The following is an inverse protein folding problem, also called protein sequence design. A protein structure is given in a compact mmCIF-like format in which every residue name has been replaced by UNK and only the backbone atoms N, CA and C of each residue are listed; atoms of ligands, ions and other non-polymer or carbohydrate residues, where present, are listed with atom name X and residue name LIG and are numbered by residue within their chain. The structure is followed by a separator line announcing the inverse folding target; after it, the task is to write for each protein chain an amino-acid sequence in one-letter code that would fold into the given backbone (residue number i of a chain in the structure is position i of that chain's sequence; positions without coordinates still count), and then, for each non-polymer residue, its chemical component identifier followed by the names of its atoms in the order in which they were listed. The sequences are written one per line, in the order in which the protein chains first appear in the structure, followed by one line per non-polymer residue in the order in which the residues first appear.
data_IF_539782048559
#
_entry.id   IF_539782048559
#
_cell.length_a   1.000
_cell.length_b   1.000
_cell.length_c   1.000
_cell.angle_alpha   90.00
_cell.angle_beta   90.00
_cell.angle_gamma   90.00
#
_symmetry.space_group_name_H-M   'P 1'
#
loop_
_entity.id
_entity.type
_entity.pdbx_description
1 polymer ?
#
# COMPACT_ATOMS: atom_id res chain seq x y z
N UNK A 1 26.15 -11.43 -16.28
CA UNK A 1 24.98 -13.28 -15.90
C UNK A 1 24.00 -12.86 -17.47
N UNK A 2 24.49 -14.09 -17.78
CA UNK A 2 23.28 -14.21 -19.21
C UNK A 2 22.30 -14.75 -18.41
N UNK A 3 20.94 -14.15 -19.50
CA UNK A 3 19.36 -13.76 -19.57
C UNK A 3 19.49 -15.67 -19.15
N UNK A 4 19.73 -16.63 -19.57
CA UNK A 4 19.21 -17.79 -19.12
C UNK A 4 20.07 -18.35 -17.49
N UNK A 5 20.66 -17.74 -17.26
CA UNK A 5 21.09 -18.30 -15.34
C UNK A 5 20.64 -17.73 -14.38
N UNK A 6 20.17 -16.42 -15.15
CA UNK A 6 19.13 -15.80 -14.23
C UNK A 6 17.65 -16.69 -14.20
N UNK A 7 17.20 -16.78 -15.42
CA UNK A 7 15.82 -17.91 -15.37
C UNK A 7 15.68 -19.26 -14.84
N UNK A 8 17.51 -19.92 -14.72
CA UNK A 8 17.65 -20.88 -14.16
C UNK A 8 17.90 -20.68 -12.63
N UNK A 9 18.26 -19.64 -12.19
CA UNK A 9 18.00 -19.40 -10.80
C UNK A 9 16.35 -18.51 -10.45
N UNK A 10 16.20 -18.42 -11.19
CA UNK A 10 14.42 -18.24 -10.53
C UNK A 10 13.36 -19.64 -10.61
N UNK A 11 13.54 -20.49 -11.42
CA UNK A 11 13.22 -21.45 -11.09
C UNK A 11 13.68 -22.30 -10.22
N UNK A 12 14.62 -21.89 -9.74
CA UNK A 12 15.18 -22.73 -8.29
C UNK A 12 14.41 -21.64 -7.10
N UNK A 13 14.12 -20.73 -7.27
CA UNK A 13 13.76 -19.66 -6.10
C UNK A 13 12.01 -20.04 -6.21
N UNK A 14 11.33 -20.84 -7.38
CA UNK A 14 10.23 -20.69 -7.52
C UNK A 14 9.60 -22.32 -7.47
N UNK A 15 10.56 -23.67 -7.24
CA UNK A 15 10.41 -24.73 -7.13
C UNK A 15 10.51 -24.77 -5.40
N UNK A 16 11.47 -23.88 -4.52
CA UNK A 16 11.73 -23.85 -3.21
C UNK A 16 10.42 -23.44 -2.67
N UNK A 17 9.56 -21.90 -3.21
CA UNK A 17 8.53 -21.45 -2.65
C UNK A 17 7.40 -22.42 -3.00
N UNK A 18 7.33 -23.05 -3.99
CA UNK A 18 6.56 -24.04 -4.07
C UNK A 18 6.62 -25.11 -3.17
N UNK A 19 7.80 -26.06 -2.90
CA UNK A 19 7.45 -26.74 -1.91
C UNK A 19 7.20 -26.85 -0.41
N UNK A 20 7.85 -25.78 -0.30
CA UNK A 20 7.92 -25.16 1.28
C UNK A 20 6.38 -24.70 1.88
N UNK A 21 5.18 -24.48 1.00
CA UNK A 21 3.91 -23.83 1.42
C UNK A 21 4.01 -22.86 2.40
N UNK A 22 4.82 -22.26 2.31
CA UNK A 22 4.46 -20.70 3.00
C UNK A 22 5.67 -19.72 2.46
N UNK A 23 5.15 -18.41 2.83
CA UNK A 23 6.84 -17.87 2.48
C UNK A 23 7.91 -17.58 3.22
N UNK A 24 8.50 -17.29 2.18
CA UNK A 24 10.70 -17.21 2.80
C UNK A 24 10.85 -16.26 2.96
N UNK A 25 11.80 -16.59 3.91
CA UNK A 25 12.60 -15.37 4.04
C UNK A 25 13.57 -15.12 3.38
N UNK A 26 14.34 -13.95 3.06
CA UNK A 26 15.30 -13.86 1.34
C UNK A 26 16.78 -14.56 2.17
N UNK A 27 16.98 -14.54 3.47
CA UNK A 27 18.24 -15.16 4.12
C UNK A 27 18.14 -16.87 3.58
N UNK A 28 16.92 -17.15 4.27
CA UNK A 28 17.02 -18.64 4.39
C UNK A 28 16.54 -18.91 2.89
N UNK A 29 15.99 -18.49 1.49
CA UNK A 29 16.48 -18.53 0.28
C UNK A 29 17.96 -18.72 -0.17
N UNK A 30 18.58 -18.03 0.11
CA UNK A 30 19.90 -17.79 0.22
C UNK A 30 20.32 -18.89 0.55
N UNK A 31 20.30 -19.53 1.70
CA UNK A 31 20.64 -20.47 2.38
C UNK A 31 20.46 -22.01 1.65
N UNK A 32 19.50 -21.79 1.22
CA UNK A 32 18.77 -23.25 0.59
C UNK A 32 19.09 -23.09 -0.91
N UNK A 33 19.37 -21.97 -1.35
CA UNK A 33 20.43 -22.06 -2.59
C UNK A 33 21.99 -22.07 -2.81
N UNK A 34 23.08 -21.76 -1.59
CA UNK A 34 23.89 -21.73 -1.79
C UNK A 34 24.29 -20.26 -2.55
N UNK A 35 23.60 -19.58 -2.42
CA UNK A 35 23.52 -18.31 -3.22
C UNK A 35 23.68 -16.83 -2.29
N UNK A 36 24.78 -15.91 -2.52
CA UNK A 36 24.45 -14.50 -1.99
C UNK A 36 22.98 -13.63 -1.90
N UNK A 37 22.54 -12.97 -0.72
CA UNK A 37 21.81 -11.86 -0.54
C UNK A 37 21.49 -11.88 -1.97
N UNK A 38 22.24 -10.46 -2.35
CA UNK A 38 22.56 -9.67 -3.74
C UNK A 38 22.10 -10.37 -4.81
N UNK A 39 22.28 -11.65 -5.23
CA UNK A 39 22.31 -12.55 -6.27
C UNK A 39 20.80 -13.31 -6.16
N UNK A 40 20.28 -13.15 -5.01
CA UNK A 40 19.00 -13.28 -4.54
C UNK A 40 18.25 -12.34 -5.21
N UNK A 41 18.73 -11.12 -4.63
CA UNK A 41 17.62 -10.16 -5.10
C UNK A 41 17.56 -9.39 -6.69
N UNK A 42 18.69 -9.71 -6.77
CA UNK A 42 19.14 -9.77 -8.57
C UNK A 42 18.32 -10.46 -9.29
N UNK A 43 17.76 -11.61 -8.60
CA UNK A 43 17.16 -12.41 -9.41
C UNK A 43 15.53 -12.54 -9.57
N UNK A 44 15.38 -12.20 -7.75
CA UNK A 44 14.18 -11.54 -7.87
C UNK A 44 13.94 -10.20 -8.21
N UNK A 45 13.59 -9.92 -9.60
CA UNK A 45 13.21 -8.66 -9.73
C UNK A 45 12.09 -7.94 -9.65
N UNK A 46 11.83 -6.45 -9.58
CA UNK A 46 10.48 -6.09 -9.46
C UNK A 46 9.76 -6.65 -10.79
N UNK A 47 10.69 -7.19 -11.57
CA UNK A 47 9.50 -7.18 -12.97
C UNK A 47 8.93 -8.73 -13.04
N UNK A 48 9.32 -9.36 -12.19
CA UNK A 48 9.08 -11.05 -11.99
C UNK A 48 7.90 -11.63 -11.18
N UNK A 49 6.92 -11.72 -12.30
CA UNK A 49 5.38 -11.79 -11.87
C UNK A 49 4.53 -13.10 -10.83
N UNK A 50 5.97 -13.87 -10.84
CA UNK A 50 5.47 -15.29 -10.25
C UNK A 50 6.19 -15.36 -8.88
N UNK A 51 7.27 -14.50 -8.51
CA UNK A 51 7.42 -13.95 -7.21
C UNK A 51 6.86 -12.62 -6.62
N UNK A 52 6.38 -12.79 -5.54
CA UNK A 52 6.02 -11.56 -4.76
C UNK A 52 6.29 -11.47 -3.39
N UNK A 53 7.09 -9.91 -2.76
CA UNK A 53 7.28 -9.33 -1.92
C UNK A 53 5.91 -9.84 -0.96
N UNK A 54 6.26 -10.13 0.86
CA UNK A 54 4.53 -10.31 1.48
C UNK A 54 5.06 -9.93 2.95
N UNK A 55 6.32 -9.16 2.94
CA UNK A 55 6.52 -8.35 4.18
C UNK A 55 7.97 -7.89 4.63
N UNK A 56 8.93 -7.89 5.36
CA UNK A 56 9.90 -7.53 5.20
C UNK A 56 11.01 -8.75 4.94
N UNK A 57 11.57 -8.54 3.72
CA UNK A 57 12.39 -9.76 3.44
C UNK A 57 12.38 -10.72 3.18
N UNK A 58 10.56 -11.08 2.91
CA UNK A 58 9.62 -12.41 3.20
C UNK A 58 9.21 -12.35 1.90
N UNK A 59 9.10 -13.22 1.10
CA UNK A 59 9.28 -13.71 -0.45
C UNK A 59 8.04 -14.47 -0.17
N UNK A 60 6.85 -14.61 -0.86
CA UNK A 60 6.15 -15.79 -1.73
C UNK A 60 5.93 -16.00 -3.09
N UNK A 61 4.81 -17.38 -3.24
CA UNK A 61 4.19 -17.17 -5.02
C UNK A 61 3.53 -16.34 -4.73
N UNK A 62 2.87 -15.55 -5.92
CA UNK A 62 1.89 -14.95 -6.46
C UNK A 62 0.43 -15.28 -6.48
N UNK A 63 0.58 -16.25 -7.53
CA UNK A 63 -0.75 -17.67 -6.82
C UNK A 63 -0.71 -17.96 -5.65
N UNK A 64 -0.10 -18.19 -4.59
CA UNK A 64 -0.88 -17.97 -3.21
C UNK A 64 -1.65 -16.40 -2.72
N UNK A 65 -0.62 -15.64 -3.06
CA UNK A 65 -1.15 -14.47 -2.13
C UNK A 65 -1.98 -14.25 -3.14
N UNK A 66 -2.59 -14.25 -4.13
CA UNK A 66 -4.22 -13.22 -4.77
C UNK A 66 -4.84 -14.22 -4.27
N UNK A 67 -4.80 -15.57 -4.40
CA UNK A 67 -6.37 -16.65 -4.38
C UNK A 67 -6.53 -15.82 -2.90
N UNK A 68 -7.81 -15.82 -3.66
CA UNK A 68 -9.11 -14.91 -2.40
C UNK A 68 -9.44 -13.62 -2.61
N UNK A 69 -8.47 -12.72 -2.87
CA UNK A 69 -7.98 -11.31 -2.77
C UNK A 69 -9.30 -11.05 -4.16
N UNK A 70 -10.12 -9.88 -3.43
CA UNK A 70 -11.15 -9.22 -3.67
C UNK A 70 -10.93 -7.89 -4.40
N UNK A 71 -10.98 -7.66 -5.35
CA UNK A 71 -10.70 -6.07 -6.65
C UNK A 71 -12.57 -5.68 -6.52
N UNK A 72 -12.31 -3.81 -6.09
CA UNK A 72 -13.43 -3.16 -6.63
C UNK A 72 -13.16 -2.38 -7.86
N UNK A 73 -14.17 -2.91 -8.85
CA UNK A 73 -14.18 -1.54 -10.31
C UNK A 73 -15.45 -1.07 -10.06
N UNK A 74 -15.31 0.08 -10.34
CA UNK A 74 -16.56 1.38 -10.46
C UNK A 74 -16.60 1.34 -12.17
N UNK A 75 -17.25 0.86 -12.88
CA UNK A 75 -17.70 0.97 -14.22
C UNK A 75 -17.94 2.54 -14.59
N UNK A 76 -17.18 3.01 -15.61
CA UNK A 76 -18.01 4.58 -15.68
C UNK A 76 -19.29 3.78 -17.00
N UNK A 77 -19.42 5.54 -16.93
CA UNK A 77 -20.64 5.26 -18.22
C UNK A 77 -20.32 4.71 -19.66
N UNK A 78 -18.92 5.09 -19.61
CA UNK A 78 -18.16 5.08 -21.16
C UNK A 78 -18.07 3.11 -21.37
N UNK A 79 -17.63 2.86 -20.07
CA UNK A 79 -17.87 1.43 -19.89
C UNK A 79 -18.97 0.66 -20.47
N UNK A 80 -20.29 1.05 -19.95
CA UNK A 80 -21.48 0.45 -20.26
C UNK A 80 -21.43 0.74 -21.61
N UNK A 81 -21.51 1.95 -22.10
CA UNK A 81 -21.62 2.14 -23.22
C UNK A 81 -21.05 1.29 -24.37
N UNK A 82 -19.67 1.17 -24.42
CA UNK A 82 -19.06 0.03 -24.85
C UNK A 82 -19.17 -1.31 -24.42
N UNK A 83 -19.91 -1.93 -23.85
CA UNK A 83 -20.63 -3.55 -23.61
C UNK A 83 -19.31 -4.44 -22.63
N UNK A 84 -18.09 -3.20 -22.26
CA UNK A 84 -16.89 -3.83 -21.99
C UNK A 84 -16.20 -2.57 -20.43
N UNK A 85 -15.45 -3.33 -20.12
CA UNK A 85 -14.26 -2.76 -19.11
C UNK A 85 -13.07 -1.70 -19.37
N UNK A 86 -12.67 -0.75 -19.65
CA UNK A 86 -12.01 0.15 -20.18
C UNK A 86 -11.00 -0.43 -19.32
N UNK A 87 -9.84 -0.69 -19.81
CA UNK A 87 -8.44 -0.98 -19.48
C UNK A 87 -7.37 0.26 -19.18
N UNK A 88 -8.22 0.85 -17.99
CA UNK A 88 -7.24 2.23 -17.26
C UNK A 88 -6.42 1.26 -16.77
N UNK A 89 -5.02 2.13 -16.30
CA UNK A 89 -4.01 1.80 -15.91
C UNK A 89 -4.50 0.81 -14.03
N UNK A 90 -5.59 0.41 -13.94
CA UNK A 90 -6.17 -0.07 -12.50
C UNK A 90 -6.79 -1.28 -12.55
N UNK A 91 -7.68 -1.11 -13.87
CA UNK A 91 -8.19 -2.80 -14.38
C UNK A 91 -6.82 -3.76 -14.74
N UNK A 92 -5.63 -2.88 -15.67
CA UNK A 92 -5.20 -3.19 -16.19
C UNK A 92 -3.93 -3.77 -15.47
N UNK A 93 -4.28 -3.26 -13.96
CA UNK A 93 -2.91 -3.45 -13.02
C UNK A 93 -3.57 -4.67 -12.33
N UNK A 94 -4.44 -4.51 -11.84
CA UNK A 94 -4.96 -5.71 -11.38
C UNK A 94 -5.41 -7.28 -12.04
N UNK A 95 -5.62 -6.69 -13.37
CA UNK A 95 -6.20 -8.08 -13.88
C UNK A 95 -4.78 -8.72 -15.07
N UNK A 96 -4.24 -7.89 -15.14
CA UNK A 96 -2.50 -7.85 -15.84
C UNK A 96 -0.81 -8.05 -15.17
N UNK A 97 -0.93 -7.73 -14.48
CA UNK A 97 0.08 -7.41 -13.77
C UNK A 97 0.72 -8.53 -13.46
N UNK A 98 0.11 -9.95 -14.30
CA UNK A 98 0.82 -10.91 -14.00
C UNK A 98 1.32 -11.90 -15.33
N UNK A 99 0.70 -11.28 -16.30
CA UNK A 99 0.87 -12.28 -17.59
C UNK A 99 1.67 -10.97 -18.68
N UNK A 100 2.83 -11.86 -19.73
CA UNK A 100 3.24 -11.45 -20.73
C UNK A 100 2.68 -11.75 -21.83
N UNK A 101 1.54 -11.07 -22.60
CA UNK A 101 1.05 -11.57 -23.73
C UNK A 101 -0.01 -10.39 -24.14
N UNK A 102 -0.08 -9.89 -25.51
CA UNK A 102 -1.32 -9.20 -25.76
C UNK A 102 -2.95 -9.96 -25.69
N UNK A 103 -2.84 -11.09 -25.91
CA UNK A 103 -3.85 -12.00 -26.53
C UNK A 103 -4.78 -12.28 -24.92
N UNK A 104 -5.26 -11.89 -24.28
CA UNK A 104 -5.94 -12.05 -22.81
C UNK A 104 -7.15 -12.35 -23.16
N UNK A 105 -7.26 -14.02 -22.28
CA UNK A 105 -8.42 -14.79 -22.21
C UNK A 105 -8.42 -14.74 -20.90
N UNK A 106 -9.81 -14.16 -19.92
CA UNK A 106 -9.36 -14.29 -18.54
C UNK A 106 -11.00 -15.11 -18.65
N UNK A 107 -10.80 -16.23 -17.80
CA UNK A 107 -12.01 -16.76 -17.75
C UNK A 107 -13.08 -16.25 -16.36
N UNK A 108 -14.03 -15.89 -16.57
CA UNK A 108 -14.74 -14.89 -15.65
C UNK A 108 -16.08 -16.24 -15.20
N UNK A 109 -16.07 -16.89 -13.47
CA UNK A 109 -17.08 -17.34 -12.80
C UNK A 109 -18.25 -16.33 -12.36
N UNK A 110 -19.43 -16.35 -12.86
CA UNK A 110 -20.28 -15.47 -11.78
C UNK A 110 -22.22 -16.33 -11.43
N UNK A 111 -22.72 -15.73 -10.81
CA UNK A 111 -24.04 -16.40 -10.36
C UNK A 111 -24.63 -16.35 -11.96
N UNK A 112 -24.42 -15.42 -13.03
CA UNK A 112 -24.88 -15.81 -14.08
C UNK A 112 -24.61 -16.70 -15.16
N UNK A 113 -23.09 -17.42 -14.42
CA UNK A 113 -22.23 -18.48 -15.70
C UNK A 113 -21.48 -18.15 -15.94
N UNK A 114 -20.37 -18.61 -16.82
CA UNK A 114 -18.82 -18.37 -17.46
C UNK A 114 -18.86 -17.31 -18.44
N UNK A 115 -18.19 -16.26 -18.48
CA UNK A 115 -17.65 -15.45 -19.34
C UNK A 115 -16.41 -15.78 -19.99
N UNK A 116 -15.81 -15.01 -21.10
CA UNK A 116 -14.34 -14.78 -21.16
C UNK A 116 -14.40 -13.28 -21.14
N UNK A 117 -13.72 -12.66 -20.87
CA UNK A 117 -13.23 -11.48 -21.36
C UNK A 117 -11.82 -11.24 -22.01
N UNK A 118 -11.69 -10.58 -23.23
CA UNK A 118 -11.07 -10.61 -24.60
C UNK A 118 -10.83 -9.53 -24.72
N UNK A 119 -9.20 -9.48 -24.47
CA UNK A 119 -8.94 -7.62 -25.41
C UNK A 119 -9.13 -8.17 -27.05
N UNK A 120 -9.83 -7.21 -27.66
CA UNK A 120 -10.09 -6.49 -29.01
C UNK A 120 -8.54 -6.63 -29.70
N UNK A 121 -7.90 -7.70 -30.83
CA UNK A 121 -6.69 -7.31 -31.15
C UNK A 121 -6.53 -5.74 -31.79
N UNK A 122 -7.53 -5.60 -32.50
CA UNK A 122 -7.30 -4.15 -33.46
C UNK A 122 -8.57 -3.60 -33.11
N UNK A 123 -8.34 -1.84 -33.42
CA UNK A 123 -9.37 -0.91 -33.70
C UNK A 123 -9.40 -0.25 -32.25
N UNK A 124 -10.87 0.39 -32.21
CA UNK A 124 -10.61 1.42 -30.97
C UNK A 124 -11.52 1.24 -29.86
N UNK A 125 -11.71 0.19 -30.10
CA UNK A 125 -11.80 -0.94 -28.48
C UNK A 125 -10.87 -1.39 -27.52
N UNK A 126 -9.51 -1.38 -28.56
CA UNK A 126 -8.63 -2.12 -27.85
C UNK A 126 -8.32 -1.67 -26.85
N UNK A 127 -8.88 -0.67 -26.26
CA UNK A 127 -8.99 0.05 -24.71
C UNK A 127 -10.29 -0.71 -23.66
N UNK A 128 -10.58 -1.61 -23.99
CA UNK A 128 -11.45 -2.12 -23.37
C UNK A 128 -11.31 -3.53 -23.52
N UNK A 129 -11.77 -4.33 -22.48
CA UNK A 129 -11.45 -5.96 -22.02
C UNK A 129 -13.39 -6.25 -22.23
N UNK A 130 -13.86 -7.04 -23.46
CA UNK A 130 -14.92 -7.20 -24.17
C UNK A 130 -15.64 -8.62 -23.45
N UNK A 131 -16.59 -8.81 -23.75
CA UNK A 131 -17.14 -9.81 -23.53
C UNK A 131 -18.28 -10.13 -22.07
N UNK A 132 -18.37 -9.02 -21.55
CA UNK A 132 -19.38 -9.13 -20.54
C UNK A 132 -21.13 -8.59 -21.04
N UNK A 133 -21.17 -8.20 -22.31
CA UNK A 133 -22.22 -7.56 -22.78
C UNK A 133 -23.80 -8.34 -22.12
N UNK A 134 -23.49 -9.83 -22.15
CA UNK A 134 -24.72 -10.61 -21.93
C UNK A 134 -24.43 -10.73 -20.17
N UNK A 135 -23.78 -10.57 -19.72
CA UNK A 135 -23.49 -10.17 -17.97
C UNK A 135 -24.65 -9.15 -17.53
N UNK A 136 -24.25 -7.99 -18.31
CA UNK A 136 -24.50 -6.48 -18.02
C UNK A 136 -26.03 -6.81 -18.21
N UNK A 137 -26.75 -7.51 -19.43
CA UNK A 137 -28.22 -7.49 -19.68
C UNK A 137 -28.90 -8.37 -18.50
N UNK A 138 -27.80 -9.79 -18.00
CA UNK A 138 -28.79 -10.42 -17.30
C UNK A 138 -28.58 -9.80 -15.70
N UNK A 139 -27.54 -8.82 -15.28
CA UNK A 139 -27.44 -8.74 -13.97
C UNK A 139 -28.15 -7.14 -13.16
N UNK A 140 -29.05 -6.63 -14.42
CA UNK A 140 -29.60 -5.71 -14.54
C UNK A 140 -28.72 -4.24 -13.86
N UNK A 141 -27.35 -4.19 -14.18
CA UNK A 141 -26.54 -3.48 -13.78
C UNK A 141 -26.73 -2.34 -14.41
N UNK A 142 -26.30 -1.14 -12.98
CA UNK A 142 -26.74 0.39 -13.20
C UNK A 142 -25.22 0.71 -13.47
N UNK A 143 -25.22 2.40 -13.78
CA UNK A 143 -24.07 3.17 -13.92
C UNK A 143 -23.89 3.53 -11.90
N UNK A 144 -22.47 3.73 -11.83
CA UNK A 144 -22.27 3.34 -10.77
C UNK A 144 -22.31 2.80 -9.57
N UNK A 145 -22.85 1.56 -9.81
CA UNK A 145 -22.46 -0.20 -9.52
C UNK A 145 -21.24 -0.55 -9.21
N UNK A 146 -21.14 -1.91 -8.60
CA UNK A 146 -19.40 -2.26 -8.56
C UNK A 146 -19.91 -3.10 -9.24
N UNK A 147 -18.38 -3.78 -10.06
CA UNK A 147 -17.67 -5.15 -10.70
C UNK A 147 -17.28 -5.61 -9.22
N UNK A 148 -17.18 -7.07 -8.37
CA UNK A 148 -16.15 -7.46 -7.60
C UNK A 148 -15.51 -8.29 -7.73
N UNK A 149 -14.53 -8.18 -7.96
CA UNK A 149 -13.39 -9.50 -8.69
C UNK A 149 -12.95 -10.38 -7.42
N UNK A 150 -13.04 -11.68 -7.09
CA UNK A 150 -12.64 -12.31 -6.23
C UNK A 150 -11.05 -13.25 -7.25
N UNK A 151 -10.28 -13.70 -6.93
CA UNK A 151 -9.09 -14.37 -7.73
C UNK A 151 -9.49 -15.90 -7.18
N UNK A 152 -9.72 -16.47 -8.36
CA UNK A 152 -9.84 -17.91 -8.11
C UNK A 152 -8.33 -18.68 -8.02
N UNK A 153 -7.84 -18.37 -9.47
CA UNK A 153 -6.65 -19.14 -9.87
C UNK A 153 -6.17 -17.91 -10.79
N UNK A 154 -4.77 -17.28 -10.42
CA UNK A 154 -4.35 -16.04 -11.20
C UNK A 154 -3.48 -17.18 -12.15
N UNK A 155 -2.71 -18.08 -12.27
CA UNK A 155 -1.61 -18.61 -13.03
C UNK A 155 -2.67 -19.03 -14.73
N UNK A 156 -4.04 -19.04 -14.03
CA UNK A 156 -4.98 -19.78 -15.14
C UNK A 156 -6.09 -18.07 -15.50
N UNK A 157 -5.65 -17.18 -14.86
CA UNK A 157 -6.52 -15.93 -15.08
C UNK A 157 -7.86 -16.34 -14.61
N UNK A 158 -8.73 -17.30 -13.74
CA UNK A 158 -9.24 -17.07 -13.16
C UNK A 158 -10.14 -16.57 -12.26
N UNK A 159 -10.86 -15.78 -12.40
CA UNK A 159 -12.05 -15.07 -11.60
C UNK A 159 -13.40 -15.03 -11.11
N UNK A 160 -13.93 -15.17 -10.25
CA UNK A 160 -15.24 -15.10 -9.78
C UNK A 160 -15.55 -13.00 -9.36
N UNK A 161 -16.40 -13.00 -10.36
CA UNK A 161 -17.26 -11.80 -10.77
C UNK A 161 -19.08 -11.75 -10.70
N UNK A 162 -18.81 -10.71 -9.23
CA UNK A 162 -20.23 -10.34 -8.56
C UNK A 162 -20.66 -8.96 -9.11
N UNK A 163 -22.19 -9.02 -8.76
CA UNK A 163 -22.66 -7.31 -9.16
C UNK A 163 -22.67 -6.80 -7.47
N UNK A 164 -22.41 -5.72 -7.12
CA UNK A 164 -22.70 -5.17 -6.06
C UNK A 164 -23.17 -4.16 -6.20
N UNK A 165 -24.72 -3.64 -6.06
CA UNK A 165 -25.51 -2.10 -5.81
C UNK A 165 -24.80 -0.87 -5.25
N UNK A 166 -24.67 0.10 -5.62
CA UNK A 166 -24.26 1.08 -5.19
C UNK A 166 -25.05 1.40 -3.67
N UNK A 167 -26.25 1.48 -4.05
CA UNK A 167 -27.24 1.23 -2.46
C UNK A 167 -26.94 0.38 -1.43
N UNK A 168 -26.01 -0.82 -1.46
CA UNK A 168 -25.66 -1.79 -0.83
C UNK A 168 -24.21 -1.81 -0.26
N UNK A 169 -23.67 -0.39 -0.97
CA UNK A 169 -22.56 -0.34 -0.11
C UNK A 169 -21.94 -0.21 0.81
N UNK A 170 -21.08 -0.80 1.60
CA UNK A 170 -20.87 -0.58 3.09
C UNK A 170 -19.70 1.22 2.95
N UNK A 171 -20.19 2.34 2.76
CA UNK A 171 -19.19 3.54 2.11
C UNK A 171 -18.29 3.74 3.36
N UNK A 172 -18.55 3.32 4.53
CA UNK A 172 -17.69 3.28 5.48
C UNK A 172 -16.75 2.44 5.86
N UNK A 173 -17.01 1.21 5.73
CA UNK A 173 -15.81 0.00 5.71
C UNK A 173 -14.95 0.58 4.25
N UNK A 174 -15.22 0.61 3.13
CA UNK A 174 -14.32 1.13 2.03
C UNK A 174 -13.70 1.99 2.28
N UNK A 175 -14.10 3.29 3.04
CA UNK A 175 -13.17 4.19 2.88
C UNK A 175 -12.25 4.49 4.15
N UNK A 176 -12.46 3.37 5.01
CA UNK A 176 -11.48 2.91 6.03
C UNK A 176 -10.32 2.30 5.26
N UNK A 177 -10.60 1.39 4.33
CA UNK A 177 -9.71 0.34 3.28
C UNK A 177 -9.06 1.66 2.39
N UNK A 178 -9.52 2.47 2.10
CA UNK A 178 -8.72 3.54 1.06
C UNK A 178 -8.43 4.40 1.72
N UNK A 179 -8.15 4.60 3.32
CA UNK A 179 -7.58 5.63 4.03
C UNK A 179 -6.27 4.33 4.07
N UNK A 180 -6.19 3.65 4.72
CA UNK A 180 -5.26 2.15 4.81
C UNK A 180 -4.37 1.87 3.54
N UNK A 181 -5.10 1.91 2.73
CA UNK A 181 -4.64 1.82 0.88
C UNK A 181 -3.60 2.81 0.61
N UNK A 182 -3.97 4.41 1.28
CA UNK A 182 -3.54 5.25 0.84
C UNK A 182 -1.92 5.42 1.76
N UNK A 183 -2.22 5.01 3.01
CA UNK A 183 -1.56 4.77 3.86
C UNK A 183 -0.10 4.11 3.42
N UNK A 184 -0.60 2.67 3.29
CA UNK A 184 0.34 1.87 2.23
C UNK A 184 0.95 2.37 1.23
N UNK A 185 0.46 2.95 0.35
CA UNK A 185 0.67 3.94 -0.91
C UNK A 185 1.66 4.73 -0.84
N UNK A 186 1.64 5.48 0.38
CA UNK A 186 2.39 6.35 0.98
C UNK A 186 3.82 5.76 1.69
N UNK A 187 3.84 5.00 2.90
CA UNK A 187 5.24 4.50 2.76
C UNK A 187 5.92 3.85 1.70
N UNK A 188 4.98 3.49 1.08
CA UNK A 188 5.92 2.90 -0.25
C UNK A 188 6.66 3.84 -0.94
N UNK A 189 5.75 5.31 -1.04
CA UNK A 189 6.89 6.44 -1.84
C UNK A 189 7.60 7.10 -1.33
N UNK A 190 7.26 7.00 0.15
CA UNK A 190 8.44 7.68 1.47
C UNK A 190 9.74 7.33 0.83
N UNK A 191 10.20 5.75 1.05
CA UNK A 191 11.51 5.43 1.19
C UNK A 191 11.64 5.13 -0.84
N UNK A 192 11.12 5.56 -1.68
CA UNK A 192 11.86 5.39 -2.54
C UNK A 192 12.48 6.58 -2.74
N UNK A 193 14.10 6.66 -3.40
CA UNK A 193 14.75 7.71 -3.72
C UNK A 193 14.44 8.28 -5.31
N UNK A 194 13.77 7.56 -6.35
CA UNK A 194 13.50 8.28 -7.21
C UNK A 194 11.75 8.73 -7.00
N UNK A 195 11.46 9.61 -6.33
CA UNK A 195 10.18 10.38 -6.33
C UNK A 195 9.07 10.18 -7.43
N UNK A 196 9.24 9.53 -8.68
CA UNK A 196 9.13 9.86 -9.96
C UNK A 196 8.70 8.39 -10.71
N UNK A 197 7.62 8.31 -11.42
CA UNK A 197 6.50 7.92 -11.83
C UNK A 197 6.98 6.41 -12.15
N UNK A 198 7.91 6.07 -12.18
CA UNK A 198 8.44 4.29 -12.30
C UNK A 198 8.40 3.53 -11.01
N UNK A 199 7.31 4.78 -9.75
CA UNK A 199 7.29 3.91 -8.88
C UNK A 199 5.55 3.76 -8.44
N UNK A 200 5.01 4.15 -10.08
CA UNK A 200 3.45 3.80 -10.42
C UNK A 200 3.71 2.41 -10.40
N UNK A 201 4.84 1.68 -11.15
CA UNK A 201 5.68 0.02 -11.32
C UNK A 201 5.26 -0.35 -9.78
N UNK A 202 6.33 0.01 -9.01
CA UNK A 202 6.28 0.02 -7.41
C UNK A 202 5.18 -0.46 -6.60
N UNK A 203 4.11 0.90 -6.63
CA UNK A 203 3.33 0.89 -6.44
C UNK A 203 1.89 -0.80 -6.44
N UNK A 204 2.11 -0.74 -7.90
CA UNK A 204 1.24 -1.85 -8.73
C UNK A 204 2.06 -3.05 -8.24
N UNK A 205 3.37 -3.54 -7.96
CA UNK A 205 3.97 -4.42 -7.44
C UNK A 205 3.77 -5.19 -6.06
N UNK A 206 3.31 -3.83 -5.17
CA UNK A 206 3.71 -3.84 -3.47
C UNK A 206 2.15 -4.10 -3.48
N UNK A 207 0.95 -3.67 -4.24
CA UNK A 207 -0.22 -3.64 -3.99
C UNK A 207 -0.65 -4.82 -3.28
N UNK A 208 -0.38 -5.81 -3.92
CA UNK A 208 -1.20 -6.94 -3.49
C UNK A 208 -0.61 -7.53 -2.35
N UNK A 209 0.69 -7.04 -1.39
CA UNK A 209 1.08 -6.84 0.19
C UNK A 209 0.17 -6.10 1.03
N UNK A 210 -0.78 -5.40 0.33
CA UNK A 210 -2.11 -5.14 0.97
C UNK A 210 -3.36 -6.13 1.31
N UNK A 211 -3.38 -5.73 2.61
CA UNK A 211 -4.41 -6.94 2.94
C UNK A 211 -5.76 -6.83 3.10
N UNK A 212 -6.09 -5.50 2.81
CA UNK A 212 -6.68 -4.60 2.52
C UNK A 212 -7.71 -5.46 1.55
N UNK A 213 -7.65 -5.80 0.58
CA UNK A 213 -8.19 -6.83 -0.50
C UNK A 213 -9.00 -8.16 -0.28
N UNK A 214 -9.91 -7.66 0.63
CA UNK A 214 -11.08 -8.53 1.37
C UNK A 214 -12.07 -7.99 1.23
N UNK A 215 -13.50 -8.42 1.06
CA UNK A 215 -14.80 -8.14 1.44
C UNK A 215 -14.96 -7.40 2.51
N UNK A 216 -15.13 -6.07 2.31
CA UNK A 216 -15.34 -4.86 1.21
C UNK A 216 -14.25 -4.42 0.92
N UNK A 217 -13.91 -4.49 -0.74
CA UNK A 217 -12.90 -4.52 -1.14
C UNK A 217 -12.87 -2.54 -1.23
N UNK A 218 -11.25 -2.14 -1.02
CA UNK A 218 -11.15 -0.66 -1.10
C UNK A 218 -11.61 -0.37 -2.31
N UNK A 219 -11.81 0.79 -2.66
CA UNK A 219 -12.09 1.36 -4.02
C UNK A 219 -10.35 1.08 -5.03
N UNK A 220 -11.01 1.22 -6.12
CA UNK A 220 -9.47 1.07 -7.31
C UNK A 220 -8.41 2.41 -6.79
N UNK A 221 -7.32 1.93 -6.65
CA UNK A 221 -6.06 2.75 -6.70
C UNK A 221 -6.50 4.07 -6.73
N UNK A 222 -6.46 4.61 -7.66
CA UNK A 222 -6.11 5.98 -8.36
C UNK A 222 -7.22 6.54 -7.65
N UNK A 223 -8.77 5.95 -7.48
CA UNK A 223 -9.93 6.71 -7.24
C UNK A 223 -9.60 6.44 -4.93
N UNK A 224 -9.29 5.65 -4.42
CA UNK A 224 -8.85 5.56 -3.08
C UNK A 224 -7.85 6.69 -2.82
N UNK A 225 -7.10 6.73 -3.37
CA UNK A 225 -5.78 7.70 -3.38
C UNK A 225 -6.27 8.97 -3.45
N UNK A 226 -7.23 9.79 -4.80
CA UNK A 226 -7.30 10.77 -5.03
C UNK A 226 -7.90 11.96 -4.85
N UNK A 227 -8.51 11.43 -3.40
CA UNK A 227 -9.18 12.09 -2.34
C UNK A 227 -8.08 12.34 -0.67
N UNK A 228 -7.23 11.12 -0.90
CA UNK A 228 -6.29 11.61 0.07
C UNK A 228 -5.30 13.14 -0.05
N UNK A 229 -5.16 14.00 0.49
CA UNK A 229 -4.12 14.87 0.64
C UNK A 229 -2.69 14.93 0.35
N UNK A 230 -2.32 14.20 0.60
CA UNK A 230 -0.39 13.22 0.59
C UNK A 230 -0.41 13.56 -0.60
N UNK A 231 -1.61 12.78 -1.67
CA UNK A 231 -0.85 12.71 -3.24
C UNK A 231 -1.67 13.43 -4.18
N UNK A 232 -0.80 13.75 -4.88
CA UNK A 232 -1.24 14.06 -6.49
C UNK A 232 -1.49 13.56 -7.37
N UNK A 233 -2.81 13.49 -8.11
CA UNK A 233 -2.32 13.07 -9.10
C UNK A 233 -2.79 13.79 -10.66
N UNK A 234 -1.29 13.53 -11.23
CA UNK A 234 -1.33 14.26 -12.47
C UNK A 234 -2.08 13.84 -13.22
N UNK A 235 -2.30 14.44 -14.87
CA UNK A 235 -2.57 14.04 -16.21
C UNK A 235 -1.39 14.28 -16.98
N UNK A 236 -0.73 15.00 -16.68
CA UNK A 236 0.10 15.79 -17.16
C UNK A 236 1.54 15.67 -17.25
N UNK A 237 1.70 14.74 -16.76
CA UNK A 237 3.18 14.45 -16.44
C UNK A 237 3.90 13.53 -17.85
N UNK A 238 4.33 14.23 -18.58
CA UNK A 238 4.72 14.68 -19.94
C UNK A 238 6.22 13.76 -19.21
N UNK A 239 7.15 12.68 -18.82
CA UNK A 239 8.27 12.84 -18.43
C UNK A 239 9.01 12.95 -19.56
N UNK A 240 10.19 13.81 -19.26
CA UNK A 240 11.39 14.04 -20.20
C UNK A 240 12.32 12.77 -19.82
N UNK A 241 13.02 11.82 -20.15
CA UNK A 241 14.23 11.32 -19.68
C UNK A 241 15.05 12.12 -19.67
N UNK A 242 16.12 11.34 -18.51
CA UNK A 242 17.76 12.23 -18.49
C UNK A 242 17.80 13.14 -19.83
N UNK A 243 17.74 12.93 -20.83
CA UNK A 243 18.37 13.26 -22.18
C UNK A 243 17.49 14.31 -22.89
N UNK A 244 15.88 15.33 -22.13
CA UNK A 244 15.15 15.56 -22.74
C UNK A 244 14.36 15.35 -23.71
N UNK A 245 14.13 13.62 -24.39
CA UNK A 245 13.87 13.29 -25.29
C UNK A 245 12.44 12.90 -24.00
N UNK A 246 11.19 13.08 -24.60
CA UNK A 246 9.94 12.26 -24.08
C UNK A 246 10.22 10.56 -24.68
N UNK A 247 9.46 10.05 -23.10
CA UNK A 247 10.13 8.77 -22.83
C UNK A 247 9.24 8.21 -23.86
N UNK A 248 7.96 9.02 -24.32
CA UNK A 248 7.40 8.09 -25.35
C UNK A 248 6.87 9.18 -26.60
N UNK A 249 7.72 8.60 -27.87
CA UNK A 249 7.91 9.09 -29.25
C UNK A 249 5.99 9.74 -29.36
N UNK A 250 6.19 10.50 -30.49
CA UNK A 250 4.84 11.59 -30.99
C UNK A 250 3.84 10.26 -31.41
N UNK A 251 3.67 9.03 -30.87
CA UNK A 251 2.62 7.92 -31.09
C UNK A 251 2.12 7.71 -29.85
N UNK A 252 0.56 8.31 -29.55
CA UNK A 252 -0.25 8.30 -28.63
C UNK A 252 0.14 8.91 -27.31
N UNK A 253 -0.08 9.77 -26.64
CA UNK A 253 -0.29 10.43 -25.27
C UNK A 253 -1.37 9.92 -24.76
N UNK A 254 -1.05 8.27 -24.23
CA UNK A 254 -1.57 7.54 -23.88
C UNK A 254 -0.96 8.18 -22.41
N UNK A 255 -2.37 9.11 -21.40
CA UNK A 255 -2.23 9.12 -19.95
C UNK A 255 -1.84 8.23 -19.15
N UNK A 256 -0.38 8.28 -19.00
CA UNK A 256 -0.03 7.38 -17.77
C UNK A 256 -0.37 8.42 -16.92
N UNK A 257 -1.80 8.13 -15.47
CA UNK A 257 -1.66 8.81 -14.51
C UNK A 257 -0.32 8.94 -13.88
N UNK A 258 0.32 9.73 -13.40
CA UNK A 258 1.25 10.27 -12.61
C UNK A 258 0.42 10.22 -10.75
N UNK A 259 1.22 9.11 -10.18
CA UNK A 259 0.91 9.38 -8.52
C UNK A 259 2.30 10.01 -7.77
N UNK A 260 2.14 10.90 -7.40
CA UNK A 260 3.45 11.49 -6.59
C UNK A 260 3.05 11.97 -5.03
N UNK A 261 3.56 12.02 -4.56
CA UNK A 261 3.62 12.57 -3.24
C UNK A 261 3.18 14.27 -3.48
N UNK A 262 2.59 15.04 -2.90
CA UNK A 262 2.01 16.59 -2.50
C UNK A 262 3.66 17.27 -2.02
N UNK A 263 4.04 16.79 -1.50
CA UNK A 263 5.25 17.48 -1.25
C UNK A 263 6.28 17.62 -1.80
N UNK A 264 6.18 17.01 -2.77
CA UNK A 264 7.38 16.87 -3.86
C UNK A 264 7.03 17.93 -4.84
N UNK A 265 5.76 18.46 -4.64
CA UNK A 265 5.39 19.19 -5.72
C UNK A 265 5.12 21.19 -5.50
N UNK A 266 5.44 21.81 -6.51
CA UNK A 266 5.61 23.02 -6.17
C UNK A 266 4.22 23.56 -6.97
N UNK A 267 3.23 24.30 -5.84
CA UNK A 267 1.70 24.74 -6.24
C UNK A 267 2.08 26.18 -6.78
N UNK A 268 2.25 26.31 -8.08
CA UNK A 268 2.02 28.01 -8.96
C UNK A 268 0.88 28.72 -8.47
N UNK A 269 0.86 30.09 -9.03
CA UNK A 269 0.21 31.15 -8.71
C UNK A 269 -1.23 30.70 -9.09
N UNK A 270 -1.22 29.83 -10.18
CA UNK A 270 -2.77 29.64 -10.76
C UNK A 270 -3.01 28.21 -10.78
N UNK A 271 -2.38 27.37 -9.63
CA UNK A 271 -3.05 26.57 -9.05
C UNK A 271 -2.49 25.56 -9.75
N UNK A 272 -1.30 25.28 -10.24
CA UNK A 272 -0.52 24.10 -11.46
C UNK A 272 0.00 23.69 -10.26
N UNK A 273 0.53 22.27 -10.40
CA UNK A 273 1.35 21.60 -9.58
C UNK A 273 2.38 21.36 -10.42
N UNK A 274 4.29 21.45 -10.21
CA UNK A 274 5.11 21.14 -10.90
C UNK A 274 5.87 19.92 -10.00
N UNK A 275 7.04 18.83 -10.56
CA UNK A 275 7.40 18.51 -9.67
C UNK A 275 8.67 19.25 -9.06
N UNK A 276 8.97 19.08 -7.87
CA UNK A 276 10.57 19.96 -7.54
C UNK A 276 11.01 18.71 -7.62
N UNK A 277 13.04 18.66 -8.53
CA UNK A 277 13.77 17.78 -8.27
C UNK A 277 14.48 18.23 -7.07
N UNK A 278 15.08 17.26 -6.15
CA UNK A 278 15.80 17.24 -5.05
C UNK A 278 16.76 16.98 -5.18
N UNK A 279 17.72 17.70 -5.32
CA UNK A 279 19.20 17.31 -5.61
C UNK A 279 20.14 17.22 -4.62
N UNK A 280 20.55 15.64 -4.26
CA UNK A 280 21.76 15.10 -3.15
C UNK A 280 23.25 15.61 -3.96
N UNK A 281 23.78 16.79 -3.63
CA UNK A 281 25.32 17.22 -3.87
C UNK A 281 26.26 15.65 -2.87
N UNK A 282 26.89 15.20 -2.96
CA UNK A 282 27.37 14.27 -2.33
C UNK A 282 28.64 14.84 -1.87
N UNK A 283 29.10 16.00 -2.42
CA UNK A 283 30.28 16.77 -2.09
C UNK A 283 30.01 17.83 -1.06
N UNK A 284 28.53 17.84 -0.70
CA UNK A 284 28.12 19.17 0.11
C UNK A 284 27.46 18.97 0.94
N UNK A 285 26.92 17.07 0.80
CA UNK A 285 25.76 16.88 2.37
C UNK A 285 24.23 18.02 2.10
N UNK A 286 24.44 18.77 1.20
CA UNK A 286 23.64 19.97 1.24
C UNK A 286 22.29 19.48 0.20
N UNK A 287 21.18 19.40 0.54
CA UNK A 287 20.01 19.13 -0.22
C UNK A 287 19.52 20.42 -1.00
N UNK A 288 19.82 20.72 -2.22
CA UNK A 288 19.27 21.66 -2.74
C UNK A 288 17.51 21.65 -3.41
N UNK A 289 17.25 22.68 -4.03
CA UNK A 289 15.43 21.82 -4.69
C UNK A 289 15.41 22.47 -6.21
N UNK A 290 15.21 22.22 -6.78
CA UNK A 290 14.79 22.99 -8.41
C UNK A 290 13.15 22.65 -8.52
N UNK A 291 12.37 23.56 -9.00
CA UNK A 291 11.46 23.21 -9.84
C UNK A 291 11.82 22.85 -11.14
N UNK A 292 10.77 21.83 -11.78
CA UNK A 292 10.97 20.95 -13.09
C UNK A 292 10.70 21.93 -14.25
N UNK A 293 9.83 23.41 -13.83
CA UNK A 293 9.15 23.59 -14.74
C UNK A 293 9.66 25.06 -15.26
N UNK A 294 10.43 25.95 -14.48
CA UNK A 294 11.24 27.11 -14.41
C UNK A 294 12.54 27.16 -14.25
N UNK A 295 12.97 25.57 -13.76
CA UNK A 295 14.08 25.39 -13.58
C UNK A 295 14.88 26.57 -12.69
N UNK A 296 14.60 27.56 -11.73
CA UNK A 296 14.98 28.28 -10.37
C UNK A 296 14.83 27.52 -9.09
N UNK A 297 15.66 27.50 -8.72
CA UNK A 297 15.72 27.15 -7.17
C UNK A 297 14.48 27.08 -6.34
N UNK A 298 14.29 26.38 -5.24
CA UNK A 298 13.01 26.72 -4.68
C UNK A 298 13.38 25.84 -3.32
N UNK A 299 12.96 26.40 -2.33
CA UNK A 299 13.16 26.67 -0.77
C UNK A 299 11.85 25.78 0.07
N UNK A 300 12.27 25.22 0.71
CA UNK A 300 11.05 24.33 1.55
C UNK A 300 10.15 25.26 2.63
N UNK A 301 8.92 26.12 2.67
CA UNK A 301 8.73 26.64 3.36
C UNK A 301 7.78 25.96 4.66
N UNK A 302 8.10 24.82 5.07
CA UNK A 302 7.19 23.97 5.81
C UNK A 302 6.09 22.87 5.56
N UNK A 303 5.38 24.00 4.55
CA UNK A 303 4.18 23.40 4.38
C UNK A 303 3.92 22.97 2.49
N UNK A 304 4.85 24.44 2.09
CA UNK A 304 5.02 24.01 0.50
C UNK A 304 6.53 24.68 -0.20
N UNK A 305 6.97 24.45 -1.23
CA UNK A 305 7.68 24.87 -1.92
C UNK A 305 7.39 26.24 -2.10
N UNK A 306 8.54 27.12 -2.13
CA UNK A 306 8.65 28.52 -2.79
C UNK A 306 9.88 28.78 -3.57
N UNK A 307 9.72 29.58 -3.99
CA UNK A 307 10.64 30.25 -5.54
C UNK A 307 11.56 31.07 -4.58
N UNK A 308 12.53 31.01 -4.88
CA UNK A 308 13.86 31.83 -4.09
C UNK A 308 14.31 33.20 -5.50
N UNK A 309 13.84 34.29 -4.64
CA UNK A 309 14.10 35.30 -5.58
C UNK A 309 15.09 36.24 -5.28
N UNK A 310 15.88 36.10 -3.92
CA UNK A 310 16.94 36.86 -3.35
C UNK A 310 18.53 36.24 -3.45
N UNK A 311 19.14 36.79 -3.81
CA UNK A 311 20.37 35.62 -4.05
C UNK A 311 21.00 35.01 -2.39
N UNK A 312 20.79 35.46 -1.80
CA UNK A 312 21.31 35.46 -0.05
C UNK A 312 20.34 34.95 0.56
N UNK A 313 19.25 34.13 -0.37
CA UNK A 313 18.45 33.14 0.65
C UNK A 313 18.76 31.81 -0.35
N UNK A 314 19.59 31.74 -1.18
CA UNK A 314 20.62 30.35 -1.75
C UNK A 314 21.33 30.19 -0.76
N UNK A 315 21.57 30.70 -0.06
CA UNK A 315 22.72 29.78 1.14
C UNK A 315 21.84 29.37 2.41
N UNK A 316 20.56 29.64 2.47
CA UNK A 316 19.70 28.93 3.39
C UNK A 316 18.43 27.74 2.99
N UNK A 317 19.20 27.03 1.49
CA UNK A 317 18.27 26.72 0.71
C UNK A 317 17.91 24.74 1.35
N UNK A 318 18.43 24.76 2.24
CA UNK A 318 18.89 23.50 3.01
C UNK A 318 17.25 22.98 3.24
N UNK A 319 16.89 21.28 2.67
CA UNK A 319 15.96 20.69 2.71
C UNK A 319 16.05 20.23 4.27
N UNK A 320 15.64 20.89 5.10
CA UNK A 320 15.41 20.43 6.82
C UNK A 320 14.82 18.98 7.10
N UNK A 321 14.94 18.34 8.08
CA UNK A 321 14.53 16.96 8.73
C UNK A 321 12.90 17.30 8.73
N UNK A 322 12.45 18.25 8.64
CA UNK A 322 10.81 18.22 8.85
C UNK A 322 10.63 18.38 7.51
N UNK A 323 10.84 18.70 6.12
CA UNK A 323 10.43 18.36 4.82
C UNK A 323 10.10 16.42 4.83
N UNK A 324 10.87 15.68 5.84
CA UNK A 324 10.55 14.65 5.42
C UNK A 324 9.94 13.86 6.53
N UNK A 325 9.50 14.65 7.59
CA UNK A 325 8.34 14.12 8.48
C UNK A 325 7.01 14.99 8.19
N UNK A 326 6.72 15.78 7.15
CA UNK A 326 5.70 16.63 7.28
C UNK A 326 4.21 15.25 6.27
N UNK A 327 3.29 15.02 6.91
CA UNK A 327 2.19 14.62 6.16
C UNK A 327 1.36 16.16 6.52
N UNK A 328 0.72 16.32 4.99
CA UNK A 328 -0.53 17.42 4.53
C UNK A 328 -1.63 17.44 6.03
N UNK A 329 -1.55 15.98 6.35
CA UNK A 329 -2.88 15.81 6.96
C UNK A 329 -2.79 16.45 8.52
N UNK A 330 -1.28 16.69 9.30
CA UNK A 330 -1.09 17.26 10.05
C UNK A 330 -1.11 19.18 10.03
N UNK A 331 -1.90 19.32 8.76
CA UNK A 331 -2.08 20.85 8.86
C UNK A 331 -3.67 21.27 8.66
N UNK A 332 -4.49 20.04 8.76
CA UNK A 332 -5.95 19.79 8.75
C UNK A 332 -6.29 20.53 10.12
N UNK A 333 -7.75 21.72 10.16
CA UNK A 333 -8.13 22.19 11.07
C UNK A 333 -8.50 20.87 12.52
N UNK A 334 -8.15 21.34 13.87
CA UNK A 334 -8.54 20.25 14.93
C UNK A 334 -10.01 19.49 14.92
N UNK A 335 -11.02 20.58 14.45
CA UNK A 335 -12.40 19.83 13.77
C UNK A 335 -12.43 18.98 13.02
N UNK A 336 -11.70 19.31 12.08
CA UNK A 336 -11.57 18.04 10.62
C UNK A 336 -10.30 16.93 11.00
N UNK A 337 -9.30 16.86 11.81
CA UNK A 337 -8.88 15.77 13.00
C UNK A 337 -9.55 15.41 13.98
N UNK A 338 -10.76 16.14 14.31
CA UNK A 338 -11.58 15.05 14.91
C UNK A 338 -12.49 14.13 13.94
N UNK A 339 -12.98 14.49 12.76
CA UNK A 339 -13.79 13.82 12.77
C UNK A 339 -12.88 12.70 11.85
N UNK A 340 -11.33 12.75 12.02
CA UNK A 340 -10.76 11.65 11.42
C UNK A 340 -9.63 10.82 12.45
N UNK A 341 -9.71 11.91 13.19
CA UNK A 341 -8.96 11.32 15.14
C UNK A 341 -10.55 10.38 15.52
N UNK A 342 -10.71 9.33 14.93
CA UNK A 342 -11.24 8.19 15.86
C UNK A 342 -11.83 8.44 17.22
N UNK A 343 -12.48 8.42 18.01
CA UNK A 343 -13.06 8.76 19.37
C UNK A 343 -11.89 8.18 20.23
N UNK A 344 -11.48 8.85 20.84
CA UNK A 344 -10.53 7.95 22.12
C UNK A 344 -11.14 6.19 21.88
N UNK A 345 -10.14 5.49 21.04
CA UNK A 345 -10.28 3.94 21.45
C UNK A 345 -10.52 3.39 22.46
N UNK A 346 -12.09 2.70 22.27
CA UNK A 346 -12.64 1.99 23.27
C UNK A 346 -12.10 1.16 24.19
N UNK A 347 -11.05 1.35 25.17
CA UNK A 347 -10.56 0.95 26.38
C UNK A 347 -11.50 -0.08 26.83
N UNK A 348 -11.56 -1.44 26.51
CA UNK A 348 -12.34 -1.74 27.47
C UNK A 348 -12.02 -2.56 28.62
N UNK A 349 -11.51 -2.42 30.14
CA UNK A 349 -10.93 -2.99 31.14
C UNK A 349 -11.10 -4.31 31.37
N UNK A 350 -9.81 -5.22 31.18
CA UNK A 350 -10.21 -6.19 32.00
C UNK A 350 -9.68 -6.93 33.32
N UNK A 351 -9.82 -8.03 33.57
CA UNK A 351 -9.18 -8.21 35.02
C UNK A 351 -7.99 -9.17 34.96
N UNK A 352 -7.45 -9.20 35.88
CA UNK A 352 -5.47 -10.20 35.82
C UNK A 352 -6.08 -11.46 35.46
N UNK A 353 -7.16 -12.06 35.94
CA UNK A 353 -8.02 -13.60 35.29
C UNK A 353 -7.91 -13.72 33.46
N UNK A 354 -8.77 -12.62 33.52
CA UNK A 354 -9.29 -12.29 31.80
C UNK A 354 -7.71 -12.46 30.91
N UNK A 355 -6.81 -11.47 31.63
CA UNK A 355 -5.49 -11.52 31.14
C UNK A 355 -4.32 -12.54 30.92
N UNK A 356 -5.08 -13.41 31.96
CA UNK A 356 -3.52 -14.84 32.53
C UNK A 356 -4.38 -15.43 31.51
N UNK A 357 -6.14 -15.52 31.28
CA UNK A 357 -6.65 -16.04 30.07
C UNK A 357 -6.16 -16.21 28.46
N UNK A 358 -5.95 -14.89 28.09
CA UNK A 358 -5.64 -14.12 26.63
C UNK A 358 -3.78 -14.94 26.81
N UNK A 359 -3.07 -14.68 27.60
CA UNK A 359 -1.87 -14.96 27.84
C UNK A 359 -1.92 -16.44 27.52
N UNK A 360 -2.33 -17.28 28.43
CA UNK A 360 -2.60 -18.79 28.65
C UNK A 360 -1.02 -19.61 28.58
N UNK A 361 -0.47 -20.60 28.07
CA UNK A 361 0.65 -21.19 28.61
C UNK A 361 1.88 -20.05 28.71
N UNK A 362 1.78 -19.00 28.05
CA UNK A 362 2.83 -17.84 28.19
C UNK A 362 3.16 -17.04 29.51
N UNK A 363 1.94 -17.03 30.11
CA UNK A 363 1.43 -16.36 31.08
C UNK A 363 2.97 -16.40 32.37
N UNK A 364 3.56 -17.49 32.65
CA UNK A 364 5.12 -17.23 33.34
C UNK A 364 6.27 -16.61 32.79
N UNK A 365 6.17 -16.82 31.54
CA UNK A 365 7.41 -15.79 30.81
C UNK A 365 6.91 -14.26 31.32
N UNK A 366 5.51 -13.50 30.19
CA UNK A 366 4.54 -12.59 31.05
C UNK A 366 5.64 -12.32 32.57
N UNK A 367 5.23 -12.54 33.12
CA UNK A 367 5.49 -12.55 34.90
C UNK A 367 6.69 -12.01 34.88
N UNK A 368 7.63 -12.78 34.35
CA UNK A 368 9.08 -12.97 34.13
C UNK A 368 10.05 -12.25 33.58
N UNK A 369 9.60 -11.56 32.49
CA UNK A 369 10.13 -10.92 31.26
C UNK A 369 9.08 -9.51 30.67
N UNK A 370 8.14 -9.44 31.22
CA UNK A 370 7.18 -8.23 30.56
C UNK A 370 7.14 -7.24 31.70
N UNK A 371 7.12 -7.52 32.96
CA UNK A 371 6.48 -7.24 33.93
C UNK A 371 7.77 -6.20 34.76
N UNK A 372 8.86 -7.12 34.54
CA UNK A 372 10.37 -6.22 34.45
C UNK A 372 10.89 -5.21 33.79
N UNK A 373 10.74 -5.53 32.53
CA UNK A 373 10.86 -4.18 31.65
C UNK A 373 10.03 -3.43 31.20
N UNK A 374 9.62 -2.54 31.66
CA UNK A 374 9.04 -1.37 31.36
C UNK A 374 9.81 0.21 31.55
N UNK A 375 9.83 0.50 30.35
CA UNK A 375 10.35 1.79 30.62
C UNK A 375 9.58 2.81 31.47
N UNK A 376 10.87 4.09 32.22
CA UNK A 376 10.13 4.42 33.01
C UNK A 376 10.40 5.71 32.66
N UNK A 377 9.82 7.13 32.25
CA UNK A 377 10.37 8.17 31.42
C UNK A 377 10.90 9.15 33.25
N UNK A 378 10.85 8.92 34.65
CA UNK A 378 10.93 9.47 35.32
C UNK A 378 12.51 9.01 36.18
N UNK A 379 12.56 7.65 35.85
CA UNK A 379 14.06 7.11 36.22
C UNK A 379 15.19 7.34 34.93
N UNK A 380 14.20 6.95 33.32
CA UNK A 380 15.11 7.05 32.37
C UNK A 380 15.40 5.64 32.13
N UNK A 381 15.25 4.78 32.69
CA UNK A 381 15.62 3.54 33.14
C UNK A 381 14.60 2.25 32.81
N UNK A 382 14.91 1.10 32.63
CA UNK A 382 13.99 -0.33 32.36
C UNK A 382 13.46 -0.58 34.00
N UNK A 383 12.45 -1.05 34.22
CA UNK A 383 12.30 -0.85 35.70
C UNK A 383 10.93 -2.20 35.81
N UNK A 384 10.47 -2.39 36.94
CA UNK A 384 9.15 -3.21 36.77
C UNK A 384 8.00 -2.45 37.38
N UNK A 385 7.00 -2.89 36.44
CA UNK A 385 5.46 -2.44 36.84
C UNK A 385 4.97 -3.05 38.15
N UNK A 386 4.27 -2.21 38.95
CA UNK A 386 3.60 -2.25 40.50
C UNK A 386 1.86 -2.12 40.40
N UNK A 387 1.38 -2.72 40.70
CA UNK A 387 -0.61 -2.60 41.21
C UNK A 387 -0.48 -1.92 39.56
N UNK A 388 -0.67 -2.94 39.00
CA UNK A 388 -1.05 -2.58 37.36
C UNK A 388 -2.78 -3.44 37.34
N UNK A 389 -3.50 -2.24 36.38
CA UNK A 389 -4.33 -2.90 35.71
C UNK A 389 -4.07 -3.03 34.51
N UNK A 390 -5.07 -3.61 33.99
CA UNK A 390 -5.40 -4.44 32.61
C UNK A 390 -6.19 -3.39 31.61
N UNK A 391 -6.16 -3.63 30.44
CA UNK A 391 -7.25 -2.62 29.28
C UNK A 391 -6.98 -3.38 27.82
N UNK A 392 -7.92 -3.72 27.41
CA UNK A 392 -7.93 -3.89 25.83
C UNK A 392 -8.20 -2.58 24.83
N UNK A 393 -7.26 -2.40 24.07
CA UNK A 393 -7.75 -1.29 22.81
C UNK A 393 -8.92 -1.93 21.97
N UNK A 394 -8.93 -1.24 21.03
CA UNK A 394 -9.34 -1.40 19.67
C UNK A 394 -9.07 -2.38 18.91
N UNK A 395 -7.84 -2.57 18.64
CA UNK A 395 -7.40 -3.18 18.05
C UNK A 395 -6.60 -4.81 18.71
N UNK A 396 -7.52 -4.98 20.32
CA UNK A 396 -6.97 -6.27 21.03
C UNK A 396 -5.94 -6.42 21.39
N UNK A 397 -4.99 -5.30 21.28
CA UNK A 397 -3.87 -5.07 22.18
C UNK A 397 -4.43 -4.82 23.87
N UNK A 398 -3.26 -5.47 24.58
CA UNK A 398 -3.02 -5.57 26.29
C UNK A 398 -2.65 -4.02 26.57
N UNK A 399 -2.95 -3.14 27.10
CA UNK A 399 -2.17 -2.34 27.81
C UNK A 399 -2.04 -2.31 29.44
N UNK A 400 -1.09 -2.36 29.45
CA UNK A 400 -0.89 -2.12 31.44
C UNK A 400 -0.62 -0.71 31.97
N UNK A 401 -1.15 -0.59 32.61
CA UNK A 401 -1.24 1.01 33.50
C UNK A 401 -0.65 0.46 34.78
N UNK A 402 -0.19 1.12 35.71
CA UNK A 402 0.69 0.77 36.56
C UNK A 402 1.65 1.93 37.49
N UNK A 403 2.68 1.82 38.42
CA UNK A 403 3.49 2.17 38.59
C UNK A 403 4.55 1.33 39.03
N UNK A 404 5.86 2.35 38.74
CA UNK A 404 7.66 2.12 38.44
C UNK A 404 8.14 1.64 40.18
N UNK A 405 8.24 0.37 40.24
CA UNK A 405 8.84 -0.46 41.28
C UNK A 405 9.97 0.65 42.07
N UNK A 406 10.35 1.36 41.77
CA UNK A 406 11.74 2.47 42.17
C UNK A 406 11.34 4.09 42.38
N UNK A 407 10.61 4.66 41.63
CA UNK A 407 10.58 5.82 41.24
C UNK A 407 8.28 6.21 42.09
N UNK A 408 8.26 5.28 42.16
CA UNK A 408 6.47 5.23 41.83
C UNK A 408 5.76 6.19 41.08
N UNK A 409 6.31 6.68 40.16
CA UNK A 409 5.83 7.71 39.45
C UNK A 409 4.83 6.72 37.88
N UNK A 410 3.77 7.17 37.29
CA UNK A 410 2.75 6.28 36.60
C UNK A 410 4.22 5.80 35.07
N UNK A 411 3.68 4.41 34.73
CA UNK A 411 4.13 4.12 33.89
C UNK A 411 3.09 2.86 33.24
N UNK A 412 3.63 2.73 32.14
CA UNK A 412 2.79 1.83 31.14
C UNK A 412 3.21 0.60 30.29
N UNK A 413 2.54 -0.11 30.12
CA UNK A 413 3.59 -1.76 29.06
C UNK A 413 2.37 -1.71 28.11
N UNK A 414 2.63 -1.97 26.72
CA UNK A 414 1.82 -1.78 25.35
C UNK A 414 2.47 -3.17 24.96
N UNK A 415 1.17 -4.28 24.56
CA UNK A 415 1.35 -5.88 24.16
C UNK A 415 0.60 -5.74 23.12
N UNK A 416 0.91 -6.28 22.07
CA UNK A 416 0.66 -6.44 20.58
C UNK A 416 -0.39 -7.76 20.41
N UNK A 417 -0.82 -8.04 21.65
CA UNK A 417 -1.46 -9.19 21.58
C UNK A 417 -2.46 -9.41 20.17
N UNK A 418 -3.30 -8.59 20.25
CA UNK A 418 -4.18 -8.19 18.71
C UNK A 418 -3.34 -8.71 17.26
N UNK A 419 -2.50 -8.93 17.38
CA UNK A 419 -1.49 -9.93 16.20
C UNK A 419 -1.14 -11.16 16.41
N UNK A 420 -1.40 -11.20 17.55
CA UNK A 420 -1.00 -13.01 17.77
C UNK A 420 -2.41 -13.92 17.60
N UNK A 421 -2.39 -14.41 17.07
CA UNK A 421 -3.14 -15.65 16.11
C UNK A 421 -3.89 -16.50 17.38
N UNK A 422 -2.91 -16.70 18.77
CA UNK A 422 -3.17 -17.83 19.55
C UNK A 422 -4.22 -16.98 20.82
N UNK A 423 -3.80 -15.50 20.68
CA UNK A 423 -4.88 -14.86 22.11
C UNK A 423 -6.00 -14.82 21.00
N UNK A 424 -6.38 -14.02 19.76
CA UNK A 424 -7.69 -13.46 19.39
C UNK A 424 -8.97 -14.04 19.61
N UNK A 425 -8.56 -15.80 19.62
CA UNK A 425 -10.36 -16.57 19.88
C UNK A 425 -10.35 -16.37 21.45
N UNK A 426 -9.46 -15.94 22.24
CA UNK A 426 -9.59 -16.06 23.61
C UNK A 426 -9.84 -14.67 23.98
N UNK A 427 -9.69 -13.55 23.41
CA UNK A 427 -10.21 -12.37 23.47
C UNK A 427 -11.59 -11.86 23.24
N UNK A 428 -11.82 -13.00 22.10
CA UNK A 428 -13.06 -12.71 22.11
C UNK A 428 -14.09 -13.34 22.65
N UNK A 429 -13.65 -14.24 23.32
CA UNK A 429 -14.65 -14.58 24.11
C UNK A 429 -15.06 -13.56 25.51
N UNK A 430 -13.75 -12.81 26.12
CA UNK A 430 -13.71 -11.49 26.92
C UNK A 430 -14.59 -10.52 26.34
N UNK A 431 -14.98 -10.11 25.30
CA UNK A 431 -15.60 -8.80 24.72
C UNK A 431 -16.96 -9.34 24.36
N UNK A 432 -17.34 -10.26 24.84
CA UNK A 432 -18.81 -10.52 24.83
C UNK A 432 -19.28 -10.32 26.08
#
# INVERSE_FOLDING_TARGET
MSNTEAQSRLGKIITLLSTSNHPINIDDIAKSLHLPIAKVRNVITPYQAKVVKVGYKTFDLAERVYKGKVFRYTPTIEDLRHKGIHYNSDIYFLLHGYVSGYNQIIQIQSDHGEFILKRPPTGPHRQYLMGLKSWFAQSSFQAGDDLIFKCLDLPTQRYFLRHEPALSRDNAAISRKNIALADFVYKLLLYEPNHNADTMFLIRKYAFEFDGFTDPAPDMLLRAIDQDLRFITNQKDQMYSWGATPLYGKYTARSAVAIGLRKYYLESRDHSFYPVSIQTNDDFALKESWCTHCWKRVKWGGSCWKHIYIEQDIFDCEVTRDFYKYDPRDQLPIEQKKKTMTKKPKSFPITLTDFKYIEGDNWQFFLNEIISNVWCPKCRDTVSIQNYTAELNDLNDVILHGSCDHCHGPVARYLETGEDPRCLPRIAKIRR
#
